data_IF_570311980868
#
_entry.id   IF_570311980868
#
_cell.length_a   1.000
_cell.length_b   1.000
_cell.length_c   1.000
_cell.angle_alpha   90.00
_cell.angle_beta   90.00
_cell.angle_gamma   90.00
#
_symmetry.space_group_name_H-M   'P 1'
#
loop_
_entity.id
_entity.type
_entity.pdbx_description
1 polymer ?
#
# COMPACT_ATOMS: atom_id res chain seq x y z
N UNK A 1 5.99 -50.12 -44.69
CA UNK A 1 6.11 -49.07 -45.27
C UNK A 1 6.51 -48.24 -44.03
N UNK A 2 7.55 -47.33 -44.14
CA UNK A 2 7.45 -45.96 -43.18
C UNK A 2 7.81 -46.31 -41.81
N UNK A 3 8.81 -46.30 -41.25
CA UNK A 3 9.92 -45.82 -39.77
C UNK A 3 9.91 -44.44 -39.84
N UNK A 4 10.69 -43.81 -39.03
CA UNK A 4 11.16 -43.87 -37.70
C UNK A 4 10.92 -42.29 -37.30
N UNK A 5 11.08 -42.12 -35.53
CA UNK A 5 11.27 -42.45 -34.55
C UNK A 5 12.79 -41.02 -34.42
N UNK A 6 13.07 -40.92 -33.10
CA UNK A 6 13.98 -40.23 -32.55
C UNK A 6 14.47 -38.78 -33.31
N UNK A 7 15.23 -37.80 -32.56
CA UNK A 7 16.16 -38.07 -31.37
C UNK A 7 17.51 -36.96 -31.44
N UNK A 8 17.26 -36.45 -30.17
CA UNK A 8 18.89 -35.62 -29.45
C UNK A 8 19.88 -35.91 -30.84
N UNK A 9 20.82 -35.30 -30.69
CA UNK A 9 21.95 -34.85 -29.78
C UNK A 9 22.84 -33.66 -31.21
N UNK A 10 24.12 -33.41 -30.64
CA UNK A 10 25.10 -32.23 -30.91
C UNK A 10 25.46 -33.07 -32.30
N UNK A 11 26.36 -32.44 -32.89
CA UNK A 11 28.44 -32.37 -32.73
C UNK A 11 28.86 -31.23 -32.61
N UNK A 12 30.26 -31.14 -32.62
CA UNK A 12 31.27 -30.61 -32.87
C UNK A 12 32.00 -30.49 -33.70
N UNK A 13 32.91 -29.19 -34.66
CA UNK A 13 33.44 -29.49 -35.64
C UNK A 13 33.87 -27.82 -35.71
N UNK A 14 35.16 -27.44 -35.80
CA UNK A 14 36.26 -26.94 -36.50
C UNK A 14 36.00 -26.50 -37.92
N UNK A 15 37.19 -25.81 -38.66
CA UNK A 15 37.84 -24.76 -38.65
C UNK A 15 38.01 -23.82 -39.48
N UNK A 16 38.66 -22.48 -39.52
CA UNK A 16 39.45 -21.97 -38.37
C UNK A 16 40.08 -20.72 -39.03
N UNK A 17 40.20 -19.79 -38.65
CA UNK A 17 41.44 -18.70 -39.13
C UNK A 17 42.18 -17.57 -37.87
N UNK A 18 43.26 -17.18 -38.03
CA UNK A 18 43.98 -16.34 -37.04
C UNK A 18 43.93 -14.84 -37.01
N UNK A 19 43.92 -14.65 -35.77
CA UNK A 19 44.28 -13.22 -35.30
C UNK A 19 44.73 -13.08 -34.36
N UNK A 20 45.88 -13.20 -33.83
CA UNK A 20 47.16 -12.47 -33.55
C UNK A 20 46.73 -11.35 -32.36
N UNK A 21 47.11 -11.81 -31.08
CA UNK A 21 46.90 -10.74 -29.87
C UNK A 21 47.16 -11.35 -28.33
N UNK A 22 48.11 -11.05 -27.57
CA UNK A 22 48.34 -11.67 -26.14
C UNK A 22 47.87 -10.38 -24.90
N UNK A 23 48.54 -10.59 -23.77
CA UNK A 23 47.31 -11.03 -22.99
C UNK A 23 47.18 -9.81 -22.00
N UNK A 24 46.35 -9.90 -20.97
CA UNK A 24 46.24 -9.38 -19.33
C UNK A 24 44.43 -9.60 -19.24
N UNK A 25 44.09 -9.72 -17.97
CA UNK A 25 44.50 -9.69 -16.89
C UNK A 25 43.46 -9.31 -15.64
N UNK A 26 43.57 -10.32 -14.30
CA UNK A 26 42.77 -9.56 -13.15
C UNK A 26 41.29 -10.58 -13.39
N UNK A 27 41.24 -11.23 -11.74
CA UNK A 27 39.74 -12.14 -11.74
C UNK A 27 39.17 -11.34 -11.16
N UNK A 28 37.82 -12.26 -11.18
CA UNK A 28 36.40 -11.59 -10.91
C UNK A 28 36.37 -12.47 -9.84
N UNK A 29 35.67 -11.73 -8.37
CA UNK A 29 34.95 -12.13 -7.52
C UNK A 29 33.62 -11.57 -7.02
N UNK A 30 32.56 -12.10 -6.99
CA UNK A 30 31.65 -11.42 -6.26
C UNK A 30 31.16 -10.39 -6.67
N UNK A 31 30.19 -10.18 -7.46
CA UNK A 31 29.08 -9.02 -7.84
C UNK A 31 28.32 -8.94 -6.51
N UNK A 32 28.26 -8.33 -5.30
CA UNK A 32 27.60 -8.17 -4.39
C UNK A 32 26.77 -7.22 -4.16
N UNK A 33 25.65 -7.37 -4.28
CA UNK A 33 24.28 -6.52 -4.68
C UNK A 33 24.59 -5.32 -3.55
N UNK A 34 24.79 -4.13 -4.23
CA UNK A 34 24.70 -2.96 -3.95
C UNK A 34 23.46 -2.52 -4.12
N UNK A 35 22.38 -2.47 -3.38
CA UNK A 35 21.41 -1.47 -3.22
C UNK A 35 21.69 -0.17 -4.10
N UNK A 36 20.89 0.26 -5.09
CA UNK A 36 21.28 1.69 -5.51
C UNK A 36 20.64 2.39 -4.23
N UNK A 37 21.06 2.84 -3.26
CA UNK A 37 20.88 3.95 -2.41
C UNK A 37 20.85 5.32 -3.71
N UNK A 38 19.36 5.68 -3.69
CA UNK A 38 19.16 7.29 -4.28
C UNK A 38 20.21 8.32 -3.40
N UNK A 39 20.18 9.46 -4.02
CA UNK A 39 21.44 10.38 -3.63
C UNK A 39 20.95 10.65 -2.07
N UNK A 40 21.75 9.79 -0.73
CA UNK A 40 21.15 10.32 0.30
C UNK A 40 21.43 11.69 0.71
N UNK A 41 20.69 12.56 1.12
CA UNK A 41 20.80 13.78 1.60
C UNK A 41 21.93 13.88 2.93
N UNK A 42 22.93 14.69 2.21
CA UNK A 42 23.74 15.20 3.80
C UNK A 42 22.97 15.29 5.29
N UNK A 43 23.36 14.59 6.28
CA UNK A 43 22.63 14.56 7.80
C UNK A 43 22.91 16.12 7.84
N UNK A 44 22.04 16.51 8.31
CA UNK A 44 22.17 17.90 9.32
C UNK A 44 22.43 18.11 10.52
N UNK A 45 22.08 19.46 10.63
CA UNK A 45 22.90 19.70 12.40
C UNK A 45 22.51 18.84 13.16
N UNK A 46 22.48 18.21 14.14
CA UNK A 46 22.26 17.39 15.17
C UNK A 46 20.84 18.13 16.06
N UNK A 47 20.55 19.49 15.96
CA UNK A 47 19.72 20.08 16.51
C UNK A 47 18.57 19.71 15.33
N UNK A 48 18.48 19.66 14.62
CA UNK A 48 17.84 20.06 13.32
C UNK A 48 17.19 18.50 13.29
N UNK A 49 18.06 17.22 13.01
CA UNK A 49 18.12 16.48 13.09
C UNK A 49 17.03 15.59 14.24
N UNK A 50 17.40 16.51 15.42
CA UNK A 50 16.42 15.89 16.73
C UNK A 50 14.85 16.83 16.65
N UNK A 51 15.06 17.75 15.54
CA UNK A 51 13.40 18.43 15.73
C UNK A 51 12.60 17.63 14.29
N UNK A 52 13.70 17.06 12.76
CA UNK A 52 13.05 16.18 12.22
C UNK A 52 12.30 14.87 12.30
N UNK A 53 13.05 14.91 13.68
CA UNK A 53 13.15 12.89 14.37
C UNK A 53 12.08 13.06 15.36
N UNK A 54 11.81 13.89 15.84
CA UNK A 54 10.69 14.43 17.18
C UNK A 54 9.09 14.25 16.36
N UNK A 55 9.46 15.07 15.07
CA UNK A 55 8.17 15.17 14.16
C UNK A 55 7.72 13.99 14.02
N UNK A 56 8.49 12.98 13.37
CA UNK A 56 8.20 11.86 12.65
C UNK A 56 7.62 10.73 13.64
N UNK A 57 8.51 10.35 15.08
CA UNK A 57 7.74 9.97 15.96
C UNK A 57 6.42 10.39 16.66
N UNK A 58 6.05 11.73 16.42
CA UNK A 58 4.49 12.45 17.07
C UNK A 58 3.88 11.91 15.61
N UNK A 59 4.09 11.57 14.59
CA UNK A 59 3.15 11.07 13.33
C UNK A 59 2.77 10.08 13.23
N UNK A 60 3.42 8.78 14.06
CA UNK A 60 3.43 7.24 13.83
C UNK A 60 2.57 6.86 15.20
N UNK A 61 2.38 7.61 16.27
CA UNK A 61 0.86 7.09 17.32
C UNK A 61 2.11 5.92 17.99
N UNK A 62 3.27 6.07 18.26
CA UNK A 62 4.01 4.65 18.72
C UNK A 62 3.58 5.21 20.75
N UNK A 63 3.46 3.84 21.43
CA UNK A 63 3.39 3.77 22.94
C UNK A 63 5.07 4.48 23.32
N UNK A 64 4.59 5.26 24.54
CA UNK A 64 5.51 6.07 24.78
C UNK A 64 7.51 5.46 25.48
N UNK A 65 6.97 3.57 25.54
CA UNK A 65 8.05 2.95 25.91
C UNK A 65 8.97 2.65 24.19
N UNK A 66 7.90 2.73 22.85
CA UNK A 66 8.66 2.13 21.99
C UNK A 66 9.40 3.90 21.44
N UNK A 67 8.69 4.98 21.98
CA UNK A 67 9.54 6.60 21.78
C UNK A 67 10.52 6.32 22.54
N UNK A 68 10.87 6.20 23.43
CA UNK A 68 11.83 6.08 24.54
C UNK A 68 12.80 5.44 24.15
N UNK A 69 12.69 4.32 23.35
CA UNK A 69 13.78 3.02 22.92
C UNK A 69 14.21 3.47 21.42
N UNK A 70 13.63 4.32 21.07
CA UNK A 70 13.67 4.85 19.27
C UNK A 70 14.77 5.86 20.07
N UNK A 71 14.32 7.24 20.38
CA UNK A 71 14.97 7.99 21.26
C UNK A 71 16.54 7.88 21.24
N UNK A 72 16.88 6.59 21.85
CA UNK A 72 18.33 6.31 22.56
C UNK A 72 19.13 5.52 20.54
N UNK A 73 18.23 5.71 19.84
CA UNK A 73 19.03 5.68 18.56
C UNK A 73 20.30 6.46 18.35
N UNK A 74 21.14 5.60 17.51
CA UNK A 74 22.52 6.61 16.44
C UNK A 74 21.69 7.61 15.68
N UNK A 75 22.99 8.76 15.71
CA UNK A 75 22.59 10.10 14.57
C UNK A 75 22.00 9.28 13.33
N UNK A 76 23.11 8.00 12.75
CA UNK A 76 22.62 7.63 11.54
C UNK A 76 21.59 7.13 11.28
N UNK A 77 20.96 6.13 12.33
CA UNK A 77 19.34 5.65 12.24
C UNK A 77 18.52 6.48 12.40
N UNK A 78 18.58 7.87 13.40
CA UNK A 78 17.36 9.15 13.37
C UNK A 78 17.05 9.37 12.28
N UNK A 79 18.49 9.59 11.14
CA UNK A 79 18.50 10.23 10.12
C UNK A 79 17.89 9.09 8.81
N UNK A 80 18.30 7.75 8.67
CA UNK A 80 17.11 6.83 8.08
C UNK A 80 15.90 6.52 8.16
N UNK A 81 15.71 7.33 9.51
CA UNK A 81 14.19 6.68 9.86
C UNK A 81 13.49 8.25 9.09
N UNK A 82 14.16 9.35 8.89
CA UNK A 82 14.01 10.71 8.65
C UNK A 82 13.67 10.33 7.27
N UNK A 83 14.75 9.56 6.46
CA UNK A 83 14.56 9.68 4.95
C UNK A 83 13.54 8.75 4.59
N UNK A 84 13.44 8.03 5.67
CA UNK A 84 12.41 6.73 4.91
C UNK A 84 10.96 7.47 5.35
N UNK A 85 10.31 8.07 6.23
CA UNK A 85 9.31 8.79 6.31
C UNK A 85 9.31 10.19 5.55
N UNK A 86 10.01 10.77 4.89
CA UNK A 86 10.22 11.81 4.05
C UNK A 86 9.41 11.04 2.71
N UNK A 87 10.20 10.09 2.36
CA UNK A 87 10.19 9.45 1.12
C UNK A 87 8.86 8.45 0.93
N UNK A 88 7.96 8.72 2.56
CA UNK A 88 6.82 7.61 1.85
C UNK A 88 5.96 8.58 1.65
N UNK A 89 5.04 8.02 0.53
CA UNK A 89 3.85 8.91 -0.04
C UNK A 89 2.61 8.06 0.33
N UNK A 90 1.87 8.77 0.80
CA UNK A 90 0.41 8.36 0.87
C UNK A 90 -0.37 7.56 -0.44
N UNK A 91 -1.12 6.98 -0.95
CA UNK A 91 -1.13 6.38 -1.59
C UNK A 91 -2.54 7.22 -2.23
N UNK A 92 -3.67 7.41 -1.07
CA UNK A 92 -4.52 8.42 -1.65
C UNK A 92 -5.01 9.08 -0.37
N UNK A 93 -6.11 10.35 -0.39
CA UNK A 93 -6.52 10.64 0.34
C UNK A 93 -7.73 10.08 1.40
N UNK A 94 -8.20 10.32 2.02
CA UNK A 94 -9.46 9.99 2.82
C UNK A 94 -10.29 10.03 2.09
N UNK A 95 -11.21 11.04 1.79
CA UNK A 95 -11.89 11.44 0.73
C UNK A 95 -12.11 10.95 -0.57
N UNK A 96 -11.16 10.20 -1.09
CA UNK A 96 -11.09 9.07 -2.45
C UNK A 96 -11.76 7.77 -2.09
N UNK A 97 -11.32 7.23 -0.62
CA UNK A 97 -12.02 6.34 -0.28
C UNK A 97 -13.81 6.14 -0.12
N UNK A 98 -13.90 7.38 0.80
CA UNK A 98 -15.12 7.40 1.06
C UNK A 98 -16.06 7.95 -0.14
N UNK A 99 -15.90 8.92 -1.28
CA UNK A 99 -16.54 9.11 -2.04
C UNK A 99 -16.60 7.69 -3.22
N UNK A 100 -15.76 6.71 -3.28
CA UNK A 100 -16.17 5.55 -3.78
C UNK A 100 -17.41 4.53 -2.99
N UNK A 101 -16.89 4.17 -1.71
CA UNK A 101 -18.24 3.80 -0.88
C UNK A 101 -19.24 4.51 -0.80
N UNK A 102 -19.50 5.65 -0.95
CA UNK A 102 -20.97 6.63 -0.92
C UNK A 102 -21.50 5.85 -2.61
N UNK A 103 -20.69 6.24 -3.72
CA UNK A 103 -21.38 5.77 -4.61
C UNK A 103 -21.62 4.41 -4.56
N UNK A 104 -21.06 3.42 -3.95
CA UNK A 104 -21.96 1.65 -4.31
C UNK A 104 -23.12 2.10 -3.42
N UNK A 105 -23.80 2.70 -2.48
CA UNK A 105 -24.88 3.02 -1.83
C UNK A 105 -25.35 3.54 -2.96
N UNK A 106 -25.40 4.58 -3.46
CA UNK A 106 -26.16 5.61 -4.31
C UNK A 106 -26.69 4.50 -5.16
N UNK A 107 -25.94 3.93 -5.73
CA UNK A 107 -26.69 2.91 -7.16
C UNK A 107 -27.21 1.05 -6.62
N UNK A 108 -27.66 1.67 -5.56
CA UNK A 108 -28.93 0.49 -5.26
C UNK A 108 -28.53 -0.99 -5.00
N UNK A 109 -29.26 -1.68 -5.48
CA UNK A 109 -29.76 -3.21 -5.50
C UNK A 109 -29.84 -3.73 -6.91
N UNK A 110 -28.72 -3.42 -8.00
CA UNK A 110 -28.91 -3.17 -9.35
C UNK A 110 -28.20 -5.36 -9.47
N UNK A 111 -28.51 -5.60 -10.67
CA UNK A 111 -28.84 -7.30 -10.46
C UNK A 111 -26.95 -7.58 -11.48
N UNK A 112 -25.71 -6.35 -11.03
CA UNK A 112 -24.19 -7.02 -10.83
C UNK A 112 -23.97 -6.54 -9.32
N UNK A 113 -24.86 -6.98 -8.23
CA UNK A 113 -24.39 -6.88 -6.95
C UNK A 113 -23.25 -7.62 -6.44
N UNK A 114 -23.17 -8.78 -6.75
CA UNK A 114 -21.89 -9.43 -6.21
C UNK A 114 -20.47 -9.00 -6.60
N UNK A 115 -20.59 -8.64 -7.91
CA UNK A 115 -19.53 -7.99 -8.47
C UNK A 115 -19.18 -6.45 -7.85
N UNK A 116 -20.65 -5.98 -7.15
CA UNK A 116 -19.71 -4.63 -6.44
C UNK A 116 -19.76 -4.90 -4.96
N UNK A 117 -20.08 -5.77 -4.82
CA UNK A 117 -19.89 -6.84 -3.26
C UNK A 117 -18.14 -6.83 -3.12
N UNK A 118 -17.75 -7.59 -4.26
CA UNK A 118 -16.67 -7.68 -4.11
C UNK A 118 -15.12 -6.58 -4.16
N UNK A 119 -15.96 -5.62 -5.48
CA UNK A 119 -15.03 -4.25 -5.46
C UNK A 119 -15.36 -3.13 -4.18
N UNK A 120 -16.36 -3.37 -3.44
CA UNK A 120 -16.30 -2.60 -2.07
C UNK A 120 -15.91 -3.43 -1.19
N UNK A 121 -15.93 -4.48 -0.53
CA UNK A 121 -15.05 -4.86 -0.05
C UNK A 121 -13.71 -5.17 0.21
N UNK A 122 -12.95 -4.56 -1.39
CA UNK A 122 -11.44 -4.19 -1.62
C UNK A 122 -11.24 -3.35 -1.23
N UNK A 123 -12.51 -1.59 -1.67
CA UNK A 123 -11.80 -0.74 -0.82
C UNK A 123 -11.85 -0.54 0.53
N UNK A 124 -13.10 -1.18 1.18
CA UNK A 124 -13.24 -1.06 2.66
C UNK A 124 -11.40 -1.83 3.57
N UNK A 125 -11.16 -2.88 2.88
CA UNK A 125 -9.75 -3.41 2.86
C UNK A 125 -8.32 -2.27 2.83
N UNK A 126 -8.24 -1.86 1.67
CA UNK A 126 -7.65 -0.69 1.14
C UNK A 126 -7.95 0.61 2.20
N UNK A 127 -9.13 0.76 2.59
CA UNK A 127 -8.88 1.75 3.86
C UNK A 127 -8.54 1.72 5.41
N UNK A 128 -8.93 0.20 5.67
CA UNK A 128 -8.67 -0.63 7.30
C UNK A 128 -6.81 -0.43 6.70
N UNK A 129 -6.14 -0.74 5.67
CA UNK A 129 -4.81 -0.59 6.05
C UNK A 129 -4.27 1.00 5.89
N UNK A 130 -5.27 1.78 5.56
CA UNK A 130 -4.72 3.41 5.47
C UNK A 130 -5.19 3.59 6.59
N UNK A 131 -6.22 3.18 7.24
CA UNK A 131 -6.41 3.78 8.54
C UNK A 131 -5.13 3.53 9.22
N UNK A 132 -4.40 2.04 9.59
CA UNK A 132 -3.80 1.03 10.31
C UNK A 132 -2.50 1.94 9.92
N UNK A 133 -2.13 2.16 8.92
CA UNK A 133 -0.27 2.26 8.54
C UNK A 133 0.01 3.45 8.35
N UNK A 134 -0.97 4.81 7.95
CA UNK A 134 -0.81 5.69 7.58
C UNK A 134 -0.44 6.77 8.93
N UNK A 135 0.14 7.98 8.52
CA UNK A 135 0.74 8.95 9.64
C UNK A 135 -0.63 8.82 10.70
N UNK A 136 -0.80 9.59 11.72
CA UNK A 136 -1.69 9.90 12.74
C UNK A 136 -2.73 10.91 11.92
N UNK A 137 -2.06 12.23 11.73
CA UNK A 137 -2.68 13.70 10.37
C UNK A 137 -3.61 12.47 9.32
N UNK A 138 -3.42 11.46 8.83
CA UNK A 138 -4.55 11.01 7.90
C UNK A 138 -5.54 9.84 8.37
N UNK A 139 -6.02 9.59 9.81
CA UNK A 139 -6.44 9.20 10.29
C UNK A 139 -7.33 10.74 10.80
N UNK A 140 -6.73 11.67 11.20
CA UNK A 140 -7.46 13.13 11.92
C UNK A 140 -8.22 13.66 10.62
N UNK A 141 -7.61 13.23 9.30
CA UNK A 141 -8.42 13.86 8.05
C UNK A 141 -9.90 13.23 8.05
N UNK A 142 -9.48 12.10 8.37
CA UNK A 142 -10.32 10.79 7.79
C UNK A 142 -12.12 11.42 8.78
N UNK A 143 -11.58 11.66 9.98
CA UNK A 143 -12.55 11.78 11.07
C UNK A 143 -13.24 12.95 11.30
N UNK A 144 -12.79 14.07 10.26
CA UNK A 144 -13.06 15.40 10.57
C UNK A 144 -14.37 15.76 9.81
N UNK A 145 -14.91 16.56 9.98
CA UNK A 145 -16.27 17.42 10.13
C UNK A 145 -16.78 17.77 8.44
N UNK A 146 -15.49 17.38 7.54
CA UNK A 146 -15.70 17.52 6.03
C UNK A 146 -15.78 16.28 5.57
N UNK A 147 -15.12 15.25 5.56
CA UNK A 147 -14.95 13.78 5.41
C UNK A 147 -16.05 12.96 6.15
N UNK A 148 -16.14 13.21 7.51
CA UNK A 148 -17.07 12.19 8.47
C UNK A 148 -16.80 10.86 8.06
N UNK A 149 -15.65 10.03 7.82
CA UNK A 149 -15.37 9.24 7.79
C UNK A 149 -16.27 7.87 8.87
N UNK A 150 -16.77 8.39 9.81
CA UNK A 150 -17.61 7.72 10.64
C UNK A 150 -18.73 7.56 10.31
N UNK A 151 -19.94 8.51 9.22
CA UNK A 151 -20.61 7.96 9.30
C UNK A 151 -21.02 6.95 8.01
N UNK A 152 -19.91 6.46 7.42
CA UNK A 152 -19.93 5.12 6.44
C UNK A 152 -20.25 4.16 7.26
N UNK A 153 -20.31 3.62 8.50
CA UNK A 153 -20.84 3.13 9.37
C UNK A 153 -22.66 2.76 9.07
N UNK A 154 -22.75 4.28 9.30
CA UNK A 154 -24.32 4.61 9.02
C UNK A 154 -25.14 3.71 7.45
N UNK A 155 -24.03 4.74 6.90
CA UNK A 155 -24.55 4.08 5.27
C UNK A 155 -24.23 2.76 4.57
N UNK A 156 -22.98 2.13 5.27
CA UNK A 156 -22.87 1.07 4.42
C UNK A 156 -22.67 -0.01 5.14
N UNK A 157 -22.63 0.03 6.55
CA UNK A 157 -22.71 -1.21 7.59
C UNK A 157 -24.14 -1.59 7.93
N UNK A 158 -24.89 -0.49 8.65
CA UNK A 158 -25.68 -0.65 9.11
C UNK A 158 -27.03 -1.46 8.25
N UNK A 159 -26.96 -0.89 6.61
CA UNK A 159 -28.13 -0.99 5.65
C UNK A 159 -27.90 -2.86 5.28
N UNK A 160 -26.54 -3.88 5.78
CA UNK A 160 -26.04 -4.72 5.72
C UNK A 160 -26.60 -5.88 6.92
N UNK A 161 -27.14 -5.13 8.22
CA UNK A 161 -26.98 -5.44 9.18
C UNK A 161 -28.58 -6.30 9.26
N UNK A 162 -28.98 -7.49 9.21
CA UNK A 162 -30.03 -7.85 9.05
C UNK A 162 -31.44 -7.26 10.35
N UNK A 163 -31.34 -6.15 10.89
CA UNK A 163 -31.88 -5.36 11.77
C UNK A 163 -32.23 -4.10 10.78
N UNK A 164 -31.58 -3.58 9.72
CA UNK A 164 -31.69 -2.13 9.51
C UNK A 164 -33.04 -2.43 8.53
N UNK A 165 -34.05 -1.76 8.89
CA UNK A 165 -35.62 -1.40 7.61
C UNK A 165 -35.33 -0.43 7.09
N UNK A 166 -34.96 -0.42 5.82
CA UNK A 166 -34.76 1.36 5.16
C UNK A 166 -35.95 2.18 5.33
N UNK A 167 -36.06 3.38 6.06
CA UNK A 167 -37.61 4.12 6.35
C UNK A 167 -38.53 4.33 4.68
N UNK A 168 -38.00 4.33 3.95
CA UNK A 168 -38.83 4.01 2.32
C UNK A 168 -39.92 2.62 2.29
N UNK A 169 -39.01 1.71 3.01
CA UNK A 169 -39.86 0.16 3.46
C UNK A 169 -40.92 0.09 4.32
N UNK A 170 -40.90 0.55 5.35
CA UNK A 170 -41.61 1.01 6.48
C UNK A 170 -43.54 1.83 5.86
N UNK A 171 -43.53 2.20 4.97
CA UNK A 171 -44.34 2.60 4.43
C UNK A 171 -45.21 3.19 3.40
N UNK A 172 -44.93 1.33 3.08
CA UNK A 172 -45.82 0.18 2.54
C UNK A 172 -46.65 -0.11 3.53
N UNK A 173 -48.05 0.79 3.50
CA UNK A 173 -49.63 0.80 4.02
C UNK A 173 -49.86 -0.87 3.28
N UNK A 174 -50.55 -1.87 4.39
CA UNK A 174 -51.26 -2.68 3.30
C UNK A 174 -52.27 -2.34 2.65
N UNK A 175 -52.25 -2.38 1.30
CA UNK A 175 -53.49 -2.15 0.79
C UNK A 175 -54.44 -3.31 1.15
N UNK A 176 -56.07 -3.00 1.32
CA UNK A 176 -57.10 -4.27 2.09
C UNK A 176 -57.27 -4.75 0.55
N UNK A 177 -57.53 -6.00 0.26
CA UNK A 177 -58.57 -6.34 -1.06
C UNK A 177 -59.80 -6.13 -0.81
N UNK A 178 -60.24 -6.31 -1.38
CA UNK A 178 -62.02 -6.26 -1.87
C UNK A 178 -62.75 -7.43 -1.92
#
# INVERSE_FOLDING_TARGET
>A
MGNAAGGMDLPLGKEGKEGKGTPSGGGTPGAAHRQTAGPRLPMPSEEELEERFNAVLNSMNLPPDKVKLLCQYDNEKKWELVCDQERFQVKNPPSAYLQKLRSYVEQGVSRKFKRRVQESTQVLRELEISLRTNHIGWAQEFLNEENRGLDVQDYYICPFSATYVPPQLLCRKPESPA
#
